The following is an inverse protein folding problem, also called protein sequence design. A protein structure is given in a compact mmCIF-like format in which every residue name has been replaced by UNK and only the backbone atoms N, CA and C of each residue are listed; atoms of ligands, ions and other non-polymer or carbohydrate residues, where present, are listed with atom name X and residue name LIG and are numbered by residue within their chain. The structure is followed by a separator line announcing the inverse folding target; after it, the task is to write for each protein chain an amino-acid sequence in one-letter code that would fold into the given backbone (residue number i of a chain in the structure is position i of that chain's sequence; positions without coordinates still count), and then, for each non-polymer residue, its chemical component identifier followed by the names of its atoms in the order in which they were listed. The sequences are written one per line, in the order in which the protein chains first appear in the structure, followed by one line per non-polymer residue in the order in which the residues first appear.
data_IF_089295845078
#
_entry.id   IF_089295845078
#
_cell.length_a   1.000
_cell.length_b   1.000
_cell.length_c   1.000
_cell.angle_alpha   90.00
_cell.angle_beta   90.00
_cell.angle_gamma   90.00
#
_symmetry.space_group_name_H-M   'P 1'
#
loop_
_entity.id
_entity.type
_entity.pdbx_description
1 polymer ?
#
# COMPACT_ATOMS: atom_id res chain seq x y z
N UNK A 1 15.66 -20.27 -7.58
CA UNK A 1 14.57 -19.60 -6.61
C UNK A 1 14.06 -18.51 -6.94
N UNK A 2 13.40 -17.80 -8.07
CA UNK A 2 12.81 -16.92 -8.26
C UNK A 2 12.59 -16.11 -7.07
N UNK A 3 13.31 -14.92 -7.31
CA UNK A 3 12.91 -14.01 -5.59
C UNK A 3 11.94 -12.83 -6.05
N UNK A 4 10.90 -12.57 -5.56
CA UNK A 4 9.93 -11.53 -5.91
C UNK A 4 9.87 -10.71 -4.81
N UNK A 5 9.64 -9.45 -5.46
CA UNK A 5 9.64 -8.23 -4.72
C UNK A 5 7.96 -7.47 -4.53
N UNK A 6 7.74 -7.49 -3.01
CA UNK A 6 6.32 -7.83 -2.45
C UNK A 6 6.35 -6.34 -1.72
N UNK A 7 5.29 -5.69 -1.99
CA UNK A 7 4.94 -4.23 -0.90
C UNK A 7 3.49 -4.64 -0.35
N UNK A 8 3.94 -4.77 1.27
CA UNK A 8 2.80 -5.23 2.29
C UNK A 8 2.40 -4.58 3.16
N UNK A 9 1.63 -4.35 3.90
CA UNK A 9 1.03 -3.53 5.36
C UNK A 9 -0.08 -3.77 5.43
N UNK A 10 0.05 -3.07 6.45
CA UNK A 10 -1.82 -2.59 7.01
C UNK A 10 -2.39 -1.37 7.29
N UNK A 11 -3.01 -1.01 6.95
CA UNK A 11 -4.03 0.34 6.95
C UNK A 11 -4.51 0.33 8.60
N UNK A 12 -4.15 2.06 8.70
CA UNK A 12 -4.74 1.79 10.41
C UNK A 12 -5.53 2.87 10.35
N UNK A 13 -6.90 3.13 11.21
CA UNK A 13 -7.74 3.85 11.72
C UNK A 13 -7.63 4.14 13.34
N UNK A 14 -7.71 4.99 13.85
CA UNK A 14 -7.52 5.51 14.87
C UNK A 14 -7.05 4.14 16.08
N UNK A 15 -5.88 3.79 15.52
CA UNK A 15 -5.18 2.55 16.35
C UNK A 15 -5.73 0.94 16.16
N UNK A 16 -6.51 1.08 15.40
CA UNK A 16 -7.19 -0.47 14.80
C UNK A 16 -7.28 -0.60 13.23
N UNK A 17 -6.52 -1.80 12.91
CA UNK A 17 -7.10 -2.09 11.56
C UNK A 17 -8.07 -1.26 11.10
N UNK A 18 -8.07 -1.27 9.65
CA UNK A 18 -8.80 -0.17 8.53
C UNK A 18 -9.66 -1.56 7.34
N UNK A 19 -10.71 -1.92 7.54
CA UNK A 19 -11.11 -2.75 6.38
C UNK A 19 -12.00 -1.69 5.59
N UNK A 20 -12.01 -2.09 4.24
CA UNK A 20 -12.92 -1.38 3.29
C UNK A 20 -12.46 -0.09 2.38
N UNK A 21 -10.76 0.47 2.90
CA UNK A 21 -10.18 0.93 2.41
C UNK A 21 -9.62 0.60 1.16
N UNK A 22 -8.84 1.35 0.02
CA UNK A 22 -8.39 1.09 -1.17
C UNK A 22 -6.79 1.59 -1.42
N UNK A 23 -5.89 0.31 -1.48
CA UNK A 23 -4.46 1.10 -1.60
C UNK A 23 -4.56 0.77 -3.31
N UNK A 24 -3.89 2.30 -3.77
CA UNK A 24 -3.17 2.62 -5.15
C UNK A 24 -1.69 2.02 -5.07
N UNK A 25 -1.64 1.45 -6.28
CA UNK A 25 0.29 1.58 -6.42
C UNK A 25 0.36 2.38 -7.47
N UNK A 26 1.00 3.72 -7.41
CA UNK A 26 1.46 4.65 -8.21
C UNK A 26 2.78 4.55 -8.44
N UNK A 27 3.41 4.13 -10.11
CA UNK A 27 4.82 4.26 -10.39
C UNK A 27 5.38 5.67 -9.76
N UNK A 28 6.88 5.62 -9.90
CA UNK A 28 7.78 6.58 -9.88
C UNK A 28 7.17 7.90 -10.83
N UNK A 29 6.05 8.27 -11.41
CA UNK A 29 5.25 9.48 -12.52
C UNK A 29 4.45 9.67 -11.83
N UNK A 30 4.27 8.27 -11.11
CA UNK A 30 2.77 8.93 -10.54
C UNK A 30 1.13 8.69 -11.23
N UNK A 31 1.88 7.45 -12.07
CA UNK A 31 0.70 6.81 -12.71
C UNK A 31 0.10 5.63 -12.40
N UNK A 32 -1.01 5.69 -12.19
CA UNK A 32 -1.68 4.43 -11.96
C UNK A 32 -1.31 3.22 -12.46
N UNK A 33 -0.71 2.09 -11.28
CA UNK A 33 -0.61 0.77 -11.82
C UNK A 33 -1.24 -0.28 -11.12
N UNK A 34 -2.20 -0.32 -9.89
CA UNK A 34 -2.41 -1.26 -9.23
C UNK A 34 -3.58 -0.82 -8.52
N UNK A 35 -4.73 -1.58 -7.80
CA UNK A 35 -5.46 -1.39 -6.74
C UNK A 35 -5.77 -2.42 -6.32
N UNK A 36 -5.72 -1.92 -4.47
CA UNK A 36 -6.63 -4.19 -4.00
C UNK A 36 -7.07 -2.87 -2.63
N UNK A 37 -8.26 -3.79 -2.67
CA UNK A 37 -9.28 -2.87 -0.70
C UNK A 37 -8.02 -3.84 -0.14
N UNK A 38 -8.60 -3.19 1.27
CA UNK A 38 -7.55 -3.85 2.51
C UNK A 38 -8.27 -5.11 2.80
N UNK A 39 -8.26 -6.11 3.45
CA UNK A 39 -8.54 -7.52 4.07
C UNK A 39 -9.23 -6.66 5.34
N UNK A 40 -10.28 -7.88 6.26
CA UNK A 40 -10.97 -7.28 6.87
C UNK A 40 -9.90 -7.43 8.17
N UNK A 41 -8.63 -7.43 8.05
CA UNK A 41 -7.51 -7.08 9.41
C UNK A 41 -6.99 -5.94 8.43
N UNK A 42 -6.86 -5.30 7.36
CA UNK A 42 -6.98 -3.98 6.96
C UNK A 42 -5.61 -4.09 6.24
N UNK A 43 -5.10 -5.43 5.83
CA UNK A 43 -4.08 -5.61 5.12
C UNK A 43 -4.27 -5.34 3.42
N UNK A 44 -3.07 -5.38 2.98
CA UNK A 44 -3.01 -5.31 1.24
C UNK A 44 -1.63 -5.52 1.23
N UNK A 45 -1.54 -6.10 -0.09
CA UNK A 45 -0.30 -6.51 -0.57
C UNK A 45 -0.27 -6.17 -2.42
N UNK A 46 0.93 -6.02 -2.54
CA UNK A 46 0.93 -5.82 -4.22
C UNK A 46 2.80 -6.89 -4.62
N UNK A 47 2.50 -6.89 -6.02
CA UNK A 47 3.31 -7.19 -6.37
C UNK A 47 4.32 -6.57 -7.19
N UNK A 48 5.35 -5.82 -7.33
CA UNK A 48 6.11 -5.20 -7.86
C UNK A 48 7.37 -5.19 -8.45
N UNK A 49 8.36 -4.35 -9.49
CA UNK A 49 9.30 -4.17 -9.81
C UNK A 49 10.10 -3.64 -8.43
N UNK A 50 11.40 -3.67 -8.16
CA UNK A 50 12.33 -2.93 -7.45
C UNK A 50 11.96 -1.53 -7.94
N UNK A 51 12.27 -0.55 -7.17
CA UNK A 51 11.99 1.13 -7.21
C UNK A 51 11.52 1.78 -6.31
N UNK A 52 11.08 2.50 -6.42
CA UNK A 52 10.67 3.92 -5.76
C UNK A 52 8.90 3.85 -6.43
N UNK A 53 8.07 3.83 -5.12
CA UNK A 53 6.49 3.37 -5.78
C UNK A 53 5.85 4.47 -4.55
N UNK A 54 4.78 5.21 -4.83
CA UNK A 54 3.63 5.60 -4.05
C UNK A 54 2.17 4.90 -3.66
N UNK A 55 2.23 5.05 -2.68
CA UNK A 55 0.90 4.42 -1.96
C UNK A 55 0.11 5.14 -1.55
N UNK A 56 -1.17 5.40 -2.63
CA UNK A 56 -2.01 6.34 -2.54
C UNK A 56 -3.53 5.39 -1.80
N UNK A 57 -3.85 5.87 -0.52
CA UNK A 57 -4.56 4.88 0.45
C UNK A 57 -5.83 6.22 0.60
N UNK A 58 -7.15 5.49 0.08
CA UNK A 58 -8.31 6.09 0.19
C UNK A 58 -9.49 5.65 1.00
N UNK A 59 -9.65 6.03 2.15
CA UNK A 59 -10.43 5.34 3.19
C UNK A 59 -11.57 6.65 3.47
N UNK A 60 -13.38 5.73 3.38
CA UNK A 60 -13.95 6.45 3.77
C UNK A 60 -13.89 7.24 4.60
N UNK A 61 -14.32 8.60 4.27
CA UNK A 61 -14.44 10.01 5.08
C UNK A 61 -13.37 10.45 5.41
N UNK A 62 -11.81 10.26 5.11
CA UNK A 62 -10.71 10.62 4.92
C UNK A 62 -10.26 11.22 3.68
N UNK A 63 -9.27 11.91 3.69
CA UNK A 63 -8.17 12.23 2.74
C UNK A 63 -7.48 11.54 2.24
N UNK A 64 -7.31 11.66 0.94
CA UNK A 64 -6.33 10.25 0.60
C UNK A 64 -4.73 10.92 1.27
N UNK A 65 -4.01 9.47 1.71
CA UNK A 65 -2.62 9.74 1.95
C UNK A 65 -1.52 8.80 0.80
N UNK A 66 -0.64 9.66 0.69
CA UNK A 66 0.20 9.14 0.12
C UNK A 66 1.52 8.72 0.95
N UNK A 67 2.42 7.95 0.71
CA UNK A 67 3.34 7.23 1.22
C UNK A 67 4.17 6.89 0.60
N UNK A 68 5.54 7.39 0.32
CA UNK A 68 6.26 6.75 -0.82
C UNK A 68 7.44 5.70 -0.14
N UNK A 69 7.47 5.11 -0.91
CA UNK A 69 8.15 3.30 -0.55
C UNK A 69 9.02 3.12 -1.50
N UNK A 70 10.48 2.45 -1.50
CA UNK A 70 11.53 2.12 -1.65
C UNK A 70 11.57 0.70 -1.66
N UNK A 71 10.52 -0.10 -2.69
CA UNK A 71 10.81 -1.30 -2.78
C UNK A 71 12.04 -2.55 -2.94
N UNK A 72 12.35 -3.27 -2.76
CA UNK A 72 13.42 -4.17 -2.83
C UNK A 72 13.42 -5.45 -2.79
N UNK A 73 14.05 -6.40 -3.32
CA UNK A 73 13.84 -7.79 -3.64
C UNK A 73 13.65 -8.17 -2.59
N UNK A 74 12.53 -8.72 -2.14
CA UNK A 74 11.93 -9.85 -0.95
C UNK A 74 10.31 -8.72 -0.30
N UNK A 75 10.42 -8.84 0.71
CA UNK A 75 9.17 -7.62 1.21
C UNK A 75 9.60 -6.61 1.82
N UNK A 76 8.58 -5.92 1.55
CA UNK A 76 8.94 -4.15 1.91
C UNK A 76 7.45 -4.46 2.73
N UNK A 77 7.79 -3.75 3.76
CA UNK A 77 6.52 -3.60 5.43
C UNK A 77 6.08 -2.31 5.03
N UNK A 78 5.16 -1.84 4.65
CA UNK A 78 4.92 -0.63 5.05
C UNK A 78 3.33 -0.56 5.59
N UNK A 79 3.46 0.41 7.06
CA UNK A 79 2.21 1.27 7.37
C UNK A 79 1.62 2.05 7.29
N UNK A 80 0.23 2.17 7.06
CA UNK A 80 -0.13 3.28 6.50
C UNK A 80 -0.66 3.65 7.93
N UNK A 81 -1.46 4.93 8.03
CA UNK A 81 -2.01 5.52 8.76
C UNK A 81 -3.17 6.66 8.27
N UNK A 82 -4.43 6.52 8.23
CA UNK A 82 -5.38 7.38 7.89
C UNK A 82 -6.32 8.06 9.29
N UNK A 83 -7.20 8.88 8.32
CA UNK A 83 -8.09 9.67 9.64
C UNK A 83 -8.01 11.11 10.04
#
# INVERSE_FOLDING_TARGET
VTKETVIQGVVHRDDAPLAGAYVRLLDATGEFTAEVPTSATGQFRFFAAPGTWTLRTLAPGAQPVDRAVVAEVGVTDVDVYVG
#
